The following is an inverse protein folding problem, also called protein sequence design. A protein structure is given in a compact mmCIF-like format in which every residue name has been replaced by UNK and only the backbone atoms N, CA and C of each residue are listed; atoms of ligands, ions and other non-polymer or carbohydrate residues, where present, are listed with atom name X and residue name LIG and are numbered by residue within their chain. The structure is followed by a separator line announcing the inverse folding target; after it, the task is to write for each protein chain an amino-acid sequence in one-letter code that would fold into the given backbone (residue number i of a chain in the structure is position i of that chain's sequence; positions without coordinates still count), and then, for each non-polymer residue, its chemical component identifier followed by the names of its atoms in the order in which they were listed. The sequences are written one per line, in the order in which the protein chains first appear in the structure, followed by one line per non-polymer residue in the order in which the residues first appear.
data_IF_815211671112
#
_entry.id   IF_815211671112
#
_cell.length_a   1.000
_cell.length_b   1.000
_cell.length_c   1.000
_cell.angle_alpha   90.00
_cell.angle_beta   90.00
_cell.angle_gamma   90.00
#
_symmetry.space_group_name_H-M   'P 1'
#
loop_
_entity.id
_entity.type
_entity.pdbx_description
1 polymer ?
#
# COMPACT_ATOMS: atom_id res chain seq x y z
N UNK A 1 26.27 -47.64 -15.02
CA UNK A 1 26.42 -46.77 -13.49
C UNK A 1 26.72 -45.61 -13.97
N UNK A 2 27.33 -44.87 -15.23
CA UNK A 2 27.63 -43.98 -14.93
C UNK A 2 26.75 -42.93 -15.81
N UNK A 3 25.72 -43.38 -16.62
CA UNK A 3 24.11 -42.97 -17.17
C UNK A 3 22.76 -42.55 -16.43
N UNK A 4 23.12 -42.88 -15.18
CA UNK A 4 21.84 -42.69 -14.61
C UNK A 4 22.00 -41.58 -13.03
N UNK A 5 23.26 -40.58 -12.97
CA UNK A 5 23.52 -39.80 -12.26
C UNK A 5 23.47 -38.47 -13.08
N UNK A 6 23.20 -38.63 -14.63
CA UNK A 6 22.86 -37.32 -15.49
C UNK A 6 21.39 -37.01 -16.02
N UNK A 7 20.52 -37.90 -15.14
CA UNK A 7 18.91 -37.49 -15.56
C UNK A 7 18.55 -36.82 -14.59
N UNK A 8 19.21 -37.63 -13.23
CA UNK A 8 18.47 -36.94 -11.81
C UNK A 8 18.54 -35.54 -11.72
N UNK A 9 19.74 -34.89 -12.05
CA UNK A 9 20.14 -33.09 -11.79
C UNK A 9 19.24 -32.58 -12.80
N UNK A 10 18.49 -32.81 -13.53
CA UNK A 10 17.58 -31.86 -14.72
C UNK A 10 16.40 -32.29 -14.17
N UNK A 11 16.07 -33.24 -13.54
CA UNK A 11 14.66 -33.67 -12.41
C UNK A 11 14.40 -32.22 -11.22
N UNK A 12 16.05 -32.26 -10.70
CA UNK A 12 15.66 -31.91 -9.47
C UNK A 12 15.31 -30.32 -9.83
N UNK A 13 15.70 -29.32 -10.63
CA UNK A 13 15.35 -27.98 -11.23
C UNK A 13 14.07 -27.44 -11.51
N UNK A 14 13.63 -28.40 -12.17
CA UNK A 14 12.24 -28.89 -12.51
C UNK A 14 10.96 -27.81 -11.50
N UNK A 15 11.46 -28.48 -10.57
CA UNK A 15 10.01 -28.52 -9.13
C UNK A 15 9.84 -26.93 -8.46
N UNK A 16 10.92 -26.02 -8.54
CA UNK A 16 11.17 -24.52 -7.53
C UNK A 16 9.29 -23.59 -8.07
N UNK A 17 9.25 -23.69 -9.48
CA UNK A 17 8.77 -22.70 -10.45
C UNK A 17 7.44 -22.76 -9.92
N UNK A 18 6.60 -23.59 -9.25
CA UNK A 18 5.33 -23.88 -9.09
C UNK A 18 5.00 -23.31 -7.37
N UNK A 19 5.40 -22.49 -7.08
CA UNK A 19 4.65 -21.49 -6.42
C UNK A 19 3.97 -20.19 -6.83
N UNK A 20 2.49 -20.45 -6.99
CA UNK A 20 1.87 -19.28 -7.48
C UNK A 20 2.11 -17.81 -6.16
N UNK A 21 2.68 -17.69 -5.84
CA UNK A 21 2.67 -16.21 -5.33
C UNK A 21 1.03 -15.30 -5.61
N UNK A 22 0.08 -16.09 -5.62
CA UNK A 22 -0.76 -15.46 -5.54
C UNK A 22 -0.58 -14.69 -4.55
N UNK A 23 0.04 -13.20 -4.17
CA UNK A 23 -0.60 -12.74 -3.33
C UNK A 23 -1.87 -11.99 -4.13
N UNK A 24 -2.86 -12.75 -3.84
CA UNK A 24 -4.28 -12.05 -3.99
C UNK A 24 -4.17 -10.51 -2.87
N UNK A 25 -4.69 -9.62 -4.14
CA UNK A 25 -5.06 -8.59 -3.40
C UNK A 25 -6.35 -8.73 -2.59
N UNK A 26 -6.07 -7.78 -1.04
CA UNK A 26 -6.82 -7.71 -0.37
C UNK A 26 -7.97 -7.09 -1.12
N UNK A 27 -9.12 -7.97 -0.71
CA UNK A 27 -10.56 -6.69 -0.76
C UNK A 27 -10.43 -5.94 0.01
N UNK A 28 -10.08 -4.52 0.05
CA UNK A 28 -10.20 -3.49 0.60
C UNK A 28 -11.62 -3.17 0.30
N UNK A 29 -12.24 -3.04 1.78
CA UNK A 29 -13.45 -2.61 1.69
C UNK A 29 -13.32 -0.87 2.28
N UNK A 30 -14.75 0.13 1.47
CA UNK A 30 -14.39 0.72 1.73
C UNK A 30 -14.93 2.02 3.51
N UNK A 31 -14.27 2.67 3.41
CA UNK A 31 -14.20 3.23 4.84
C UNK A 31 -15.69 3.66 4.95
N UNK A 32 -16.06 3.36 6.21
CA UNK A 32 -16.98 4.43 7.32
C UNK A 32 -17.14 5.64 7.33
N UNK A 33 -17.54 6.15 8.21
CA UNK A 33 -17.22 7.51 8.70
C UNK A 33 -15.96 8.14 8.84
N UNK A 34 -15.01 8.95 8.30
CA UNK A 34 -13.37 9.05 9.17
C UNK A 34 -13.80 10.01 9.92
N UNK A 35 -12.70 9.78 11.35
CA UNK A 35 -12.37 10.94 11.98
C UNK A 35 -12.23 11.69 11.82
N UNK A 36 -13.15 13.08 12.18
CA UNK A 36 -13.12 14.14 12.04
C UNK A 36 -11.87 14.93 11.81
N UNK A 37 -10.57 14.55 12.33
CA UNK A 37 -9.13 15.09 12.19
C UNK A 37 -9.03 14.40 10.91
N UNK A 38 -9.01 13.36 10.50
CA UNK A 38 -8.59 12.82 9.19
C UNK A 38 -9.53 13.30 8.00
N UNK A 39 -10.47 14.46 7.90
CA UNK A 39 -11.29 15.05 6.96
C UNK A 39 -10.56 16.07 6.53
N UNK A 40 -9.87 16.83 7.33
CA UNK A 40 -9.45 17.75 6.79
C UNK A 40 -8.22 18.03 6.45
N UNK A 41 -7.36 16.62 6.24
CA UNK A 41 -6.12 16.16 5.96
C UNK A 41 -6.66 15.34 4.40
N UNK A 42 -7.55 14.57 4.65
CA UNK A 42 -7.80 14.10 3.64
C UNK A 42 -8.07 15.08 2.12
N UNK A 43 -9.06 16.34 2.97
CA UNK A 43 -8.83 17.48 1.59
C UNK A 43 -7.71 17.90 1.30
N UNK A 44 -6.86 18.14 2.27
CA UNK A 44 -5.56 18.68 1.40
C UNK A 44 -4.64 17.55 0.36
N UNK A 45 -4.81 16.02 1.44
CA UNK A 45 -4.29 15.19 0.03
C UNK A 45 -4.96 15.08 -1.24
N UNK A 46 -5.91 15.33 -1.71
CA UNK A 46 -7.11 15.46 -2.49
C UNK A 46 -6.20 16.71 -3.68
N UNK A 47 -5.86 17.92 -2.84
CA UNK A 47 -5.77 18.81 -3.38
C UNK A 47 -4.49 19.16 -4.20
N UNK A 48 -3.15 17.91 -3.58
CA UNK A 48 -2.03 18.24 -3.55
C UNK A 48 -1.46 19.24 -2.93
N UNK A 49 -2.00 19.41 -1.64
CA UNK A 49 -1.05 20.72 -0.39
C UNK A 49 -0.13 20.07 0.23
N UNK A 50 -0.27 18.56 0.51
CA UNK A 50 0.25 18.23 1.31
C UNK A 50 1.23 17.44 0.72
N UNK A 51 2.73 17.14 1.55
CA UNK A 51 3.63 16.26 1.00
C UNK A 51 3.76 14.71 1.43
N UNK A 52 3.62 13.62 1.11
CA UNK A 52 3.58 12.60 1.00
C UNK A 52 4.73 11.99 0.84
N UNK A 53 5.06 11.01 1.80
CA UNK A 53 6.35 9.90 1.58
C UNK A 53 6.16 8.80 1.04
N UNK A 54 7.14 8.56 0.47
CA UNK A 54 6.86 7.23 -0.51
C UNK A 54 6.68 5.88 0.43
N UNK A 55 4.95 5.00 0.19
CA UNK A 55 5.14 3.97 1.25
C UNK A 55 5.03 2.81 0.41
N UNK A 56 6.05 1.84 0.75
CA UNK A 56 6.43 0.83 0.52
C UNK A 56 5.49 -0.66 0.54
N UNK A 57 4.68 -0.71 -0.82
CA UNK A 57 3.78 -2.19 -0.45
C UNK A 57 4.21 -3.23 -0.48
N UNK A 58 5.62 -3.43 0.11
CA UNK A 58 6.00 -4.96 -0.45
C UNK A 58 5.89 -5.51 1.28
N UNK A 59 5.14 -5.11 1.85
CA UNK A 59 4.76 -6.06 3.00
C UNK A 59 5.50 -5.99 4.73
N UNK A 60 6.63 -4.44 4.00
CA UNK A 60 7.20 -3.85 5.47
C UNK A 60 5.98 -3.54 6.11
N UNK A 61 6.13 -3.42 7.46
CA UNK A 61 4.34 -2.92 8.53
C UNK A 61 4.19 -4.65 8.65
N UNK A 62 3.71 -5.54 8.27
CA UNK A 62 3.19 -6.98 8.69
C UNK A 62 1.51 -6.68 8.43
N UNK A 63 1.10 -6.06 7.75
CA UNK A 63 -0.36 -5.49 7.77
C UNK A 63 -0.54 -6.00 5.92
N UNK A 64 -2.17 -5.07 5.71
CA UNK A 64 -2.66 -6.21 4.81
C UNK A 64 -2.10 -5.11 3.26
N UNK A 65 -1.20 -5.78 2.50
CA UNK A 65 -0.97 -5.41 0.80
C UNK A 65 -2.08 -4.32 0.02
N UNK A 66 -1.91 -3.32 0.46
CA UNK A 66 -2.75 -2.65 -0.95
C UNK A 66 -2.48 -3.53 -2.81
N UNK A 67 -3.47 -2.88 -3.29
CA UNK A 67 -3.29 -3.15 -4.82
C UNK A 67 -2.17 -3.17 -5.80
N UNK A 68 -1.67 -4.29 -6.14
CA UNK A 68 -0.37 -3.59 -7.16
C UNK A 68 -0.52 -2.52 -8.19
N UNK A 69 0.61 -1.88 -8.34
CA UNK A 69 0.27 -0.28 -8.72
C UNK A 69 1.12 -0.74 -10.82
N UNK A 70 0.69 -0.19 -11.09
CA UNK A 70 0.98 0.33 -12.93
C UNK A 70 2.80 1.09 -12.84
N UNK A 71 3.00 0.74 -13.78
CA UNK A 71 3.97 1.80 -14.39
C UNK A 71 3.61 3.31 -14.26
N UNK A 72 4.85 4.12 -13.77
CA UNK A 72 4.39 5.76 -13.09
C UNK A 72 3.66 6.18 -12.04
N UNK A 73 3.22 5.15 -11.25
CA UNK A 73 2.37 4.96 -10.34
C UNK A 73 2.92 4.86 -9.14
N UNK A 74 2.65 5.49 -7.75
CA UNK A 74 3.44 5.26 -6.64
C UNK A 74 2.37 5.26 -5.84
N UNK A 75 2.88 4.64 -4.10
CA UNK A 75 2.31 4.96 -3.17
C UNK A 75 2.53 5.89 -2.25
N UNK A 76 1.76 6.97 -1.72
CA UNK A 76 2.11 7.71 -0.94
C UNK A 76 1.84 7.99 0.62
N UNK A 77 2.79 8.00 1.48
CA UNK A 77 1.88 7.89 2.86
C UNK A 77 1.73 9.70 3.28
N UNK A 78 0.69 9.35 4.58
CA UNK A 78 0.47 10.94 5.14
C UNK A 78 0.37 10.18 6.08
N UNK A 79 0.47 11.24 7.34
CA UNK A 79 0.46 11.53 8.82
C UNK A 79 -1.16 12.52 8.83
N UNK A 80 -1.97 11.93 9.82
CA UNK A 80 -3.12 12.25 10.06
C UNK A 80 -2.70 13.28 11.37
N UNK A 81 -3.80 14.47 11.22
CA UNK A 81 -3.31 15.03 12.45
C UNK A 81 -2.31 15.32 13.11
N UNK A 82 -0.98 15.05 12.37
CA UNK A 82 0.42 15.13 12.46
C UNK A 82 1.18 16.63 13.29
N UNK A 83 -0.22 17.93 13.45
CA UNK A 83 0.77 19.11 14.09
C UNK A 83 -0.27 19.30 14.90
N UNK A 84 -1.41 18.51 15.41
CA UNK A 84 -1.63 18.35 16.60
C UNK A 84 -1.05 18.06 17.77
N UNK A 85 -0.75 19.26 19.00
CA UNK A 85 0.28 18.73 20.02
C UNK A 85 -0.47 17.55 21.24
N UNK A 86 -1.89 17.33 20.92
CA UNK A 86 -2.17 16.58 21.80
C UNK A 86 -1.77 15.02 21.39
N UNK A 87 -1.38 14.62 20.38
CA UNK A 87 -1.81 13.50 19.84
C UNK A 87 0.11 12.64 20.46
N UNK A 88 0.38 13.53 20.26
CA UNK A 88 2.23 12.60 20.55
C UNK A 88 2.83 11.67 19.06
N UNK A 89 3.73 11.06 18.80
CA UNK A 89 4.19 10.71 18.05
C UNK A 89 3.47 10.42 16.95
N UNK A 90 4.16 11.09 15.45
CA UNK A 90 2.87 10.97 14.32
C UNK A 90 1.05 10.13 14.51
N UNK A 91 1.12 9.86 15.17
CA UNK A 91 -0.29 8.79 15.41
C UNK A 91 -0.13 8.04 15.11
N UNK A 92 -1.20 7.10 15.03
CA UNK A 92 -1.83 5.61 14.23
C UNK A 92 -2.19 5.55 13.39
N UNK A 93 -2.76 7.03 13.11
CA UNK A 93 -3.87 6.80 11.81
C UNK A 93 -2.86 7.26 10.51
N UNK A 94 -3.27 7.04 9.37
CA UNK A 94 -2.36 7.19 7.87
C UNK A 94 -3.33 7.21 6.89
N UNK A 95 -3.09 7.64 6.00
CA UNK A 95 -3.54 7.74 4.40
C UNK A 95 -2.42 7.08 3.62
N UNK A 96 -2.69 6.59 2.62
CA UNK A 96 -1.90 6.26 1.44
C UNK A 96 -2.42 6.37 -0.07
N UNK A 97 -1.99 7.20 -0.51
CA UNK A 97 -3.00 7.44 -1.82
C UNK A 97 -2.09 6.63 -2.58
N UNK A 98 -2.45 6.02 -3.74
CA UNK A 98 -2.17 5.96 -5.24
C UNK A 98 -2.03 7.74 -5.67
N UNK A 99 -1.09 7.70 -6.29
CA UNK A 99 -0.42 8.83 -6.92
C UNK A 99 0.27 8.58 -8.50
N UNK A 100 -0.13 9.39 -9.74
CA UNK A 100 -0.13 8.83 -11.03
C UNK A 100 -0.57 10.57 -11.63
N UNK A 101 0.22 10.75 -12.58
CA UNK A 101 0.11 11.90 -13.41
C UNK A 101 -1.28 11.66 -14.86
N UNK A 102 -2.11 12.06 -14.88
CA UNK A 102 -3.09 11.96 -15.63
C UNK A 102 -3.15 13.73 -16.43
N UNK A 103 -3.51 13.81 -17.99
CA UNK A 103 -3.75 14.75 -18.63
C UNK A 103 -2.77 15.88 -18.24
N UNK A 104 -1.37 15.78 -17.66
CA UNK A 104 -0.49 16.50 -16.40
C UNK A 104 -0.75 17.36 -15.57
N UNK A 105 -1.30 16.23 -14.49
CA UNK A 105 -1.87 17.06 -13.73
C UNK A 105 -1.87 15.61 -12.45
N UNK A 106 -1.51 15.92 -11.25
CA UNK A 106 -1.40 14.68 -10.12
C UNK A 106 -2.46 14.49 -9.98
N UNK A 107 -2.82 13.09 -9.68
CA UNK A 107 -4.06 12.60 -9.21
C UNK A 107 -3.83 11.43 -7.64
N UNK A 108 -4.55 12.06 -6.77
CA UNK A 108 -4.68 11.18 -5.87
C UNK A 108 -5.69 10.01 -5.63
N UNK A 109 -5.38 8.96 -5.89
CA UNK A 109 -6.82 8.38 -6.00
C UNK A 109 -5.91 6.82 -6.43
N UNK A 110 -6.28 5.52 -5.74
CA UNK A 110 -7.59 5.47 -4.78
C UNK A 110 -6.63 5.88 -3.34
N UNK A 111 -7.25 6.74 -2.57
CA UNK A 111 -7.08 6.83 -0.91
C UNK A 111 -7.61 5.60 -0.27
N UNK A 112 -6.73 5.50 0.76
CA UNK A 112 -6.73 4.32 1.60
C UNK A 112 -6.50 4.93 3.07
N UNK A 113 -7.13 4.46 3.75
CA UNK A 113 -7.23 5.07 5.36
C UNK A 113 -7.11 4.14 6.25
N UNK A 114 -5.77 4.10 7.19
CA UNK A 114 -5.45 2.79 8.82
C UNK A 114 -5.71 3.59 9.64
N UNK A 115 -6.51 2.84 10.77
CA UNK A 115 -6.41 3.58 12.23
C UNK A 115 -5.39 2.54 12.88
N UNK A 116 -5.03 1.63 12.26
CA UNK A 116 -3.99 0.91 13.44
C UNK A 116 -2.86 0.53 12.84
N UNK A 117 -1.98 1.76 12.45
CA UNK A 117 -0.79 1.68 12.04
C UNK A 117 -0.69 0.53 11.51
N UNK A 118 -1.57 0.19 9.51
CA UNK A 118 -0.86 0.05 8.59
C UNK A 118 -1.58 -1.82 8.52
N UNK A 119 -2.15 -2.68 9.92
CA UNK A 119 -2.32 -3.63 10.33
C UNK A 119 -3.22 -3.70 9.07
N UNK A 120 -4.60 -2.70 9.03
CA UNK A 120 -5.76 -2.92 8.03
C UNK A 120 -5.80 -1.58 7.23
N UNK A 121 -6.45 -1.72 6.12
CA UNK A 121 -6.89 -0.59 5.32
C UNK A 121 -8.49 -0.73 4.98
N UNK A 122 -9.05 0.83 5.18
CA UNK A 122 -10.07 0.52 4.04
C UNK A 122 -9.99 1.66 2.72
N UNK A 123 -10.59 1.75 2.10
CA UNK A 123 -10.49 2.52 0.88
C UNK A 123 -11.40 3.77 1.35
N UNK A 124 -11.17 5.09 1.02
CA UNK A 124 -12.06 6.02 1.54
C UNK A 124 -12.87 6.46 -0.28
N UNK A 125 -14.18 6.94 0.28
CA UNK A 125 -14.84 7.59 -0.89
C UNK A 125 -14.30 8.59 -1.65
#
# INVERSE_FOLDING_TARGET
MKNLVRILVCLLLALVLLYPNSAQAANILKCGQLPNVAVEDLRNIKAGLQQGRIYNNSGGYGGTKLPSIGRGQEYLEYDVDANNPNVGNRGKYRFVSLVYTQSGKQVYDPVYFTKDHYKTFCQVR
#
